data_IF_620783462659
#
_entry.id   IF_620783462659
#
_cell.length_a   1.000
_cell.length_b   1.000
_cell.length_c   1.000
_cell.angle_alpha   90.00
_cell.angle_beta   90.00
_cell.angle_gamma   90.00
#
_symmetry.space_group_name_H-M   'P 1'
#
loop_
_entity.id
_entity.type
_entity.pdbx_description
1 polymer ?
#
# COMPACT_ATOMS: atom_id res chain seq x y z
N UNK A 1 -28.13 -72.29 -13.72
CA UNK A 1 -27.26 -71.38 -13.78
C UNK A 1 -27.63 -70.15 -14.29
N UNK A 2 -26.92 -68.85 -13.95
CA UNK A 2 -27.61 -67.37 -13.99
C UNK A 2 -28.15 -66.73 -13.06
N UNK A 3 -28.38 -66.53 -12.07
CA UNK A 3 -28.74 -65.72 -10.64
C UNK A 3 -27.64 -65.00 -10.10
N UNK A 4 -26.83 -64.01 -10.74
CA UNK A 4 -25.24 -63.50 -9.55
C UNK A 4 -24.77 -62.63 -9.99
N UNK A 5 -25.48 -61.21 -11.08
CA UNK A 5 -24.75 -60.42 -11.62
C UNK A 5 -25.56 -59.34 -11.64
N UNK A 6 -26.45 -58.69 -11.15
CA UNK A 6 -26.77 -57.47 -10.80
C UNK A 6 -27.08 -56.16 -9.33
N UNK A 7 -26.04 -56.97 -8.26
CA UNK A 7 -25.73 -56.24 -6.92
C UNK A 7 -24.39 -55.59 -7.25
N UNK A 8 -23.74 -55.73 -7.58
CA UNK A 8 -22.17 -55.48 -7.91
C UNK A 8 -21.91 -53.70 -8.54
N UNK A 9 -22.64 -53.58 -9.49
CA UNK A 9 -22.56 -52.11 -10.19
C UNK A 9 -23.35 -51.07 -8.97
N UNK A 10 -24.28 -51.12 -8.94
CA UNK A 10 -24.71 -49.82 -7.79
C UNK A 10 -24.13 -49.89 -6.64
N UNK A 11 -23.22 -50.50 -5.67
CA UNK A 11 -22.55 -50.01 -4.98
C UNK A 11 -21.12 -49.45 -4.77
N UNK A 12 -20.49 -49.63 -6.55
CA UNK A 12 -19.05 -48.96 -6.81
C UNK A 12 -20.04 -47.31 -7.14
N UNK A 13 -20.98 -46.98 -8.03
CA UNK A 13 -21.50 -45.82 -7.83
C UNK A 13 -21.69 -45.08 -6.45
N UNK A 14 -21.82 -45.16 -5.65
CA UNK A 14 -22.55 -44.69 -4.14
C UNK A 14 -21.51 -44.36 -3.75
N UNK A 15 -20.37 -45.01 -3.48
CA UNK A 15 -18.67 -44.68 -2.93
C UNK A 15 -17.88 -43.74 -3.77
N UNK A 16 -18.43 -43.40 -4.55
CA UNK A 16 -17.39 -42.26 -5.83
C UNK A 16 -18.09 -40.74 -5.50
N UNK A 17 -19.29 -40.60 -4.81
CA UNK A 17 -19.97 -39.42 -4.60
C UNK A 17 -19.71 -38.70 -3.10
N UNK A 18 -19.07 -39.51 -2.07
CA UNK A 18 -18.81 -39.39 -0.95
C UNK A 18 -17.12 -38.11 -0.61
N UNK A 19 -16.62 -37.83 -1.80
CA UNK A 19 -15.81 -37.09 -1.74
C UNK A 19 -15.63 -35.63 -2.56
N UNK A 20 -16.71 -35.35 -2.71
CA UNK A 20 -17.02 -33.64 -3.19
C UNK A 20 -16.72 -32.81 -1.46
N UNK A 21 -15.14 -32.38 -1.34
CA UNK A 21 -14.81 -31.60 -0.10
C UNK A 21 -15.77 -30.38 -0.01
N UNK A 22 -16.40 -30.23 0.73
CA UNK A 22 -17.18 -29.21 1.03
C UNK A 22 -16.58 -27.58 0.66
N UNK A 23 -16.85 -27.50 -0.50
CA UNK A 23 -16.66 -26.35 -1.05
C UNK A 23 -16.34 -24.83 -0.50
N UNK A 24 -15.22 -25.05 0.54
CA UNK A 24 -15.46 -24.19 1.70
C UNK A 24 -15.52 -22.34 1.09
N UNK A 25 -16.62 -21.88 1.44
CA UNK A 25 -17.05 -20.93 1.40
C UNK A 25 -15.63 -19.84 1.11
N UNK A 26 -15.77 -18.50 0.34
CA UNK A 26 -14.40 -18.05 -0.29
C UNK A 26 -13.57 -17.37 0.97
N UNK A 27 -12.34 -17.85 1.24
CA UNK A 27 -12.12 -17.43 2.60
C UNK A 27 -11.62 -15.65 1.91
N UNK A 28 -12.49 -14.43 2.26
CA UNK A 28 -11.70 -13.46 2.03
C UNK A 28 -10.72 -12.89 2.70
N UNK A 29 -9.71 -12.46 2.72
CA UNK A 29 -8.91 -11.50 3.18
C UNK A 29 -8.18 -10.22 3.48
N UNK A 30 -8.99 -9.18 3.92
CA UNK A 30 -8.42 -7.91 4.15
C UNK A 30 -6.77 -7.64 4.58
N UNK A 31 -6.03 -7.28 4.38
CA UNK A 31 -4.59 -6.84 5.09
C UNK A 31 -4.68 -5.46 4.72
N UNK A 32 -4.24 -4.71 6.07
CA UNK A 32 -3.92 -3.37 5.97
C UNK A 32 -2.53 -3.61 6.22
N UNK A 33 -2.03 -2.60 5.54
CA UNK A 33 -0.44 -2.24 5.57
C UNK A 33 0.00 -1.41 6.72
N UNK A 34 0.44 -1.45 7.68
CA UNK A 34 1.15 -0.97 8.73
C UNK A 34 2.44 -0.62 8.72
N UNK A 35 3.45 -0.40 7.92
CA UNK A 35 4.18 0.22 7.05
C UNK A 35 4.80 1.44 7.80
N UNK A 36 6.01 2.17 7.96
CA UNK A 36 6.20 3.48 8.27
C UNK A 36 5.32 4.59 7.71
N UNK A 37 5.58 4.69 6.35
CA UNK A 37 4.84 5.71 5.38
C UNK A 37 2.89 5.28 5.88
N UNK A 38 2.80 4.12 5.88
CA UNK A 38 0.99 4.30 5.91
C UNK A 38 0.68 4.46 7.40
N UNK A 39 1.80 4.24 8.62
CA UNK A 39 1.09 4.33 9.92
C UNK A 39 1.11 6.32 10.00
N UNK A 40 1.84 6.81 9.24
CA UNK A 40 2.35 8.35 9.37
C UNK A 40 0.64 8.59 8.78
N UNK A 41 0.30 7.92 7.56
CA UNK A 41 -1.21 8.40 7.00
C UNK A 41 -2.59 8.09 7.55
N UNK A 42 -1.96 7.22 8.65
CA UNK A 42 -3.30 6.55 9.53
C UNK A 42 -3.70 5.00 9.60
N UNK A 43 -2.61 4.31 9.37
CA UNK A 43 -3.14 2.98 9.02
C UNK A 43 -3.84 2.64 10.08
N UNK A 44 -3.29 2.64 11.38
CA UNK A 44 -4.14 2.69 12.83
C UNK A 44 -5.22 2.47 12.96
N UNK A 45 -5.80 3.70 12.73
CA UNK A 45 -7.37 3.90 12.25
C UNK A 45 -8.29 3.29 11.19
N UNK A 46 -6.80 3.44 10.34
CA UNK A 46 -7.91 2.18 8.50
C UNK A 46 -7.76 0.78 9.73
N UNK A 47 -7.06 0.45 10.44
CA UNK A 47 -7.24 -1.00 10.60
C UNK A 47 -8.23 -1.10 11.93
N UNK A 48 -8.59 -0.16 12.50
CA UNK A 48 -10.05 -0.41 13.43
C UNK A 48 -11.16 -0.06 12.71
N UNK A 49 -10.92 0.77 11.36
CA UNK A 49 -12.08 0.74 10.70
C UNK A 49 -12.77 -0.60 9.95
N UNK A 50 -11.20 -1.24 9.74
CA UNK A 50 -11.71 -2.56 8.92
C UNK A 50 -11.96 -3.65 9.58
N UNK A 51 -11.18 -3.65 11.14
CA UNK A 51 -12.40 -4.59 11.98
C UNK A 51 -13.32 -3.77 12.58
N UNK A 52 -13.47 -3.02 12.02
CA UNK A 52 -15.18 -2.38 12.75
C UNK A 52 -15.76 -2.68 11.83
N UNK A 53 -15.89 -2.39 10.58
CA UNK A 53 -16.97 -2.44 9.40
C UNK A 53 -17.06 -3.76 8.80
N UNK A 54 -15.59 -4.37 8.85
CA UNK A 54 -15.88 -6.31 8.25
C UNK A 54 -16.65 -7.24 8.72
N UNK A 55 -17.59 -7.86 7.76
CA UNK A 55 -18.42 -9.07 8.55
C UNK A 55 -17.57 -10.19 8.79
N UNK A 56 -18.42 -10.86 9.32
CA UNK A 56 -17.45 -12.08 10.06
C UNK A 56 -17.17 -13.38 9.13
N UNK A 57 -17.34 -12.79 8.06
CA UNK A 57 -17.00 -13.95 6.85
C UNK A 57 -15.91 -13.33 6.22
N UNK A 58 -15.18 -12.23 6.53
CA UNK A 58 -13.72 -11.38 5.99
C UNK A 58 -12.93 -11.51 7.53
N UNK A 59 -12.15 -11.68 7.06
CA UNK A 59 -10.58 -11.91 8.03
C UNK A 59 -10.03 -10.76 7.70
N UNK A 60 -9.67 -9.71 8.96
CA UNK A 60 -8.88 -8.91 8.98
C UNK A 60 -7.40 -9.04 9.46
N UNK A 61 -6.53 -8.59 9.21
CA UNK A 61 -5.18 -8.97 9.19
C UNK A 61 -4.14 -7.69 8.97
N UNK A 62 -3.00 -7.66 10.10
CA UNK A 62 -1.90 -6.33 9.65
C UNK A 62 -0.42 -7.12 8.32
N UNK A 63 -0.15 -6.40 7.33
CA UNK A 63 1.08 -6.39 6.90
C UNK A 63 2.04 -5.49 6.47
N UNK A 64 3.10 -5.87 6.33
CA UNK A 64 4.54 -4.85 5.46
C UNK A 64 4.04 -4.13 4.58
N UNK A 65 5.17 -3.14 3.95
CA UNK A 65 4.85 -2.84 2.92
C UNK A 65 4.05 -3.76 1.68
N UNK A 66 3.08 -3.13 1.05
CA UNK A 66 2.40 -3.42 0.07
C UNK A 66 3.60 -2.66 -1.40
N UNK A 67 4.28 -2.32 -1.19
CA UNK A 67 5.09 -1.83 -2.41
C UNK A 67 4.83 -0.10 -2.61
N UNK A 68 3.21 -0.08 -3.80
CA UNK A 68 3.22 1.12 -4.00
C UNK A 68 3.27 2.04 -2.78
N UNK A 69 3.78 2.57 -1.32
CA UNK A 69 4.31 3.39 -0.76
C UNK A 69 3.39 4.70 -0.90
N UNK A 70 2.44 5.29 -2.01
CA UNK A 70 2.02 6.62 -2.13
C UNK A 70 0.97 7.00 -2.02
N UNK A 71 0.52 7.90 -1.16
CA UNK A 71 -1.21 8.23 -0.90
C UNK A 71 -1.92 7.18 0.14
N UNK A 72 -1.39 6.42 1.63
CA UNK A 72 -1.36 5.96 2.23
C UNK A 72 -2.95 6.30 2.72
N UNK A 73 -3.57 5.55 3.54
CA UNK A 73 -3.51 4.08 4.08
C UNK A 73 -3.37 3.26 3.01
N UNK A 74 -2.85 2.33 3.01
CA UNK A 74 -2.83 1.00 2.04
C UNK A 74 -3.84 -0.26 2.37
N UNK A 75 -4.32 -1.00 1.93
CA UNK A 75 -5.51 -2.22 1.99
C UNK A 75 -4.73 -3.36 0.75
N UNK A 76 -4.67 -4.59 0.84
CA UNK A 76 -4.70 -5.55 0.18
C UNK A 76 -5.77 -6.47 0.37
N UNK A 77 -6.49 -6.29 -0.50
CA UNK A 77 -7.67 -7.56 -0.63
C UNK A 77 -7.24 -9.24 -1.03
N UNK A 78 -7.55 -10.71 -0.53
CA UNK A 78 -7.30 -11.04 -1.08
C UNK A 78 -8.66 -12.06 -0.74
N UNK A 79 -8.92 -12.87 -1.79
CA UNK A 79 -10.55 -13.54 -1.83
C UNK A 79 -9.50 -15.02 -2.38
N UNK A 80 -9.50 -15.88 -1.63
CA UNK A 80 -9.16 -17.28 -1.60
C UNK A 80 -7.49 -17.25 -1.92
N UNK A 81 -6.87 -16.42 -1.53
CA UNK A 81 -5.40 -15.87 -1.26
C UNK A 81 -5.10 -15.47 -2.95
N UNK A 82 -5.88 -15.10 -3.87
CA UNK A 82 -5.08 -14.49 -4.68
C UNK A 82 -5.88 -13.01 -4.44
N UNK A 83 -4.57 -11.98 -4.99
CA UNK A 83 -4.69 -10.71 -4.46
C UNK A 83 -5.49 -10.22 -5.08
N UNK A 84 -6.36 -9.03 -5.36
CA UNK A 84 -7.58 -8.53 -5.92
C UNK A 84 -6.87 -7.11 -6.81
N UNK A 85 -7.36 -6.31 -7.68
CA UNK A 85 -6.72 -4.96 -8.08
C UNK A 85 -7.87 -4.44 -7.74
N UNK A 86 -7.34 -2.91 -7.31
CA UNK A 86 -7.86 -1.81 -7.25
C UNK A 86 -8.78 -1.70 -8.40
N UNK A 87 -10.59 -1.18 -8.69
CA UNK A 87 -11.04 -1.02 -9.77
C UNK A 87 -11.62 -0.25 -9.36
N UNK A 88 -11.33 1.13 -8.52
CA UNK A 88 -12.16 2.22 -8.06
C UNK A 88 -12.02 2.96 -9.49
N UNK A 89 -12.90 3.90 -10.16
CA UNK A 89 -12.49 4.51 -11.22
C UNK A 89 -11.26 6.01 -10.59
N UNK A 90 -10.67 5.77 -11.61
CA UNK A 90 -9.73 6.95 -11.23
C UNK A 90 -8.54 6.39 -10.36
N UNK A 91 -8.59 5.55 -10.33
CA UNK A 91 -7.66 4.69 -9.78
C UNK A 91 -6.78 4.00 -10.92
N UNK A 92 -5.22 3.61 -10.76
CA UNK A 92 -4.21 2.75 -11.41
C UNK A 92 -4.62 1.59 -10.68
N UNK A 93 -4.92 0.49 -11.77
CA UNK A 93 -5.54 -1.53 -11.47
C UNK A 93 -4.22 -1.82 -10.42
N UNK A 94 -3.78 -1.27 -9.39
CA UNK A 94 -2.77 -1.94 -9.12
C UNK A 94 -3.54 -2.89 -7.84
N UNK A 95 -2.33 -3.74 -7.24
CA UNK A 95 -2.54 -4.34 -6.24
C UNK A 95 -2.68 -4.50 -4.95
N UNK A 96 -3.36 -3.18 -4.46
CA UNK A 96 -3.75 -2.57 -3.58
C UNK A 96 -4.36 -1.27 -3.75
N UNK A 97 -5.68 -1.27 -2.40
CA UNK A 97 -6.66 -0.10 -2.15
C UNK A 97 -5.87 0.85 -1.30
N UNK A 98 -5.44 2.36 -2.17
CA UNK A 98 -5.03 3.86 -1.79
C UNK A 98 -5.97 4.40 -1.15
N UNK A 99 -5.64 5.49 -0.49
CA UNK A 99 -5.82 6.17 0.59
C UNK A 99 -7.18 5.86 0.79
N UNK A 100 -7.39 4.59 1.35
CA UNK A 100 -8.85 4.22 2.23
C UNK A 100 -8.86 4.92 3.65
N UNK A 101 -9.08 5.85 3.67
CA UNK A 101 -9.25 6.32 4.98
C UNK A 101 -11.00 7.04 5.49
N UNK A 102 -11.74 6.14 5.18
CA UNK A 102 -13.29 6.61 5.64
C UNK A 102 -14.20 5.39 5.35
N UNK A 103 -15.31 5.01 6.18
CA UNK A 103 -16.05 4.49 5.96
C UNK A 103 -16.51 4.01 4.40
N UNK A 104 -16.92 5.03 3.83
CA UNK A 104 -17.24 5.04 2.42
C UNK A 104 -15.92 4.92 1.58
N UNK A 105 -14.55 4.75 1.91
CA UNK A 105 -13.76 4.16 0.89
C UNK A 105 -13.21 3.03 1.14
N UNK A 106 -13.93 2.24 2.24
CA UNK A 106 -13.36 0.68 2.77
C UNK A 106 -14.51 0.13 2.46
N UNK A 107 -15.71 0.52 2.41
CA UNK A 107 -17.29 0.09 1.60
C UNK A 107 -16.88 -0.23 -0.01
N UNK A 108 -16.30 0.75 -0.46
CA UNK A 108 -15.73 0.85 -1.32
C UNK A 108 -14.52 -0.51 -2.10
N UNK A 109 -13.97 -0.47 -1.19
CA UNK A 109 -12.73 -1.31 -1.12
C UNK A 109 -13.53 -3.39 -1.26
N UNK A 110 -14.22 -3.18 -0.03
CA UNK A 110 -15.49 -4.40 0.20
C UNK A 110 -16.25 -4.61 -1.16
N UNK A 111 -16.67 -3.58 -1.74
CA UNK A 111 -17.63 -3.85 -2.53
C UNK A 111 -16.51 -4.13 -3.75
N UNK A 112 -15.82 -3.74 -4.00
CA UNK A 112 -14.83 -4.19 -5.51
C UNK A 112 -13.79 -5.33 -5.22
N UNK A 113 -13.29 -4.95 -3.95
CA UNK A 113 -12.41 -5.81 -3.97
C UNK A 113 -13.12 -7.63 -3.42
N UNK A 114 -14.09 -7.39 -2.55
CA UNK A 114 -14.26 -8.72 -2.04
C UNK A 114 -15.72 -9.26 -2.58
N UNK A 115 -16.32 -8.10 -3.15
CA UNK A 115 -18.14 -8.49 -3.85
C UNK A 115 -18.83 -8.28 -2.60
N UNK A 116 -18.84 -7.52 -1.46
CA UNK A 116 -19.18 -7.73 -0.09
C UNK A 116 -19.50 -6.66 -0.20
N UNK A 117 -21.22 -6.06 0.14
CA UNK A 117 -21.56 -4.84 0.71
C UNK A 117 -22.05 -4.78 2.04
N UNK A 118 -21.67 -3.61 2.89
CA UNK A 118 -21.78 -3.02 4.17
C UNK A 118 -22.72 -2.17 4.27
N UNK A 119 -23.72 -1.97 5.95
CA UNK A 119 -23.79 -1.23 5.79
C UNK A 119 -23.67 -0.59 6.92
N UNK A 120 -22.82 -1.02 8.23
CA UNK A 120 -22.32 -0.80 8.99
C UNK A 120 -21.84 0.85 9.04
N UNK A 121 -22.00 1.67 10.11
CA UNK A 121 -20.63 3.01 9.41
C UNK A 121 -19.86 2.67 10.97
N UNK A 122 -18.83 3.55 11.11
CA UNK A 122 -18.40 3.85 11.89
C UNK A 122 -17.78 5.68 12.00
N UNK A 123 -17.54 6.14 13.28
CA UNK A 123 -17.16 7.36 13.69
C UNK A 123 -15.64 7.94 13.34
N UNK A 124 -15.01 6.75 12.59
CA UNK A 124 -13.32 6.88 12.36
C UNK A 124 -12.80 7.38 11.32
N UNK A 125 -12.29 8.15 11.21
CA UNK A 125 -11.47 9.26 9.92
C UNK A 125 -10.04 8.86 10.46
N UNK A 126 -9.57 7.92 9.24
CA UNK A 126 -8.40 8.15 9.25
C UNK A 126 -7.09 9.30 8.86
N UNK A 127 -6.71 9.96 9.77
CA UNK A 127 -6.05 11.18 9.38
C UNK A 127 -4.52 10.75 9.24
N UNK A 128 -4.33 11.58 8.45
CA UNK A 128 -2.24 11.80 8.24
C UNK A 128 -2.11 12.93 8.62
N UNK A 129 -0.45 12.45 9.85
CA UNK A 129 0.14 12.96 10.67
C UNK A 129 1.42 13.67 9.62
N UNK A 130 1.27 13.80 8.64
CA UNK A 130 2.54 13.81 7.60
C UNK A 130 2.45 15.50 7.45
N UNK A 131 3.74 16.11 7.62
CA UNK A 131 3.87 17.31 7.15
C UNK A 131 4.02 18.04 5.51
N UNK A 132 4.13 18.99 5.88
CA UNK A 132 4.03 19.84 3.87
C UNK A 132 4.97 19.46 3.50
N UNK A 133 6.37 19.13 4.22
CA UNK A 133 7.63 18.68 3.59
C UNK A 133 7.87 16.95 4.00
N UNK A 134 6.94 16.39 3.54
CA UNK A 134 7.32 14.98 4.16
C UNK A 134 6.80 14.00 2.95
N UNK A 135 7.41 14.18 1.91
CA UNK A 135 7.69 13.38 0.81
C UNK A 135 7.54 11.95 1.25
N UNK A 136 5.88 11.38 0.66
CA UNK A 136 6.55 10.02 0.34
C UNK A 136 7.45 9.34 -0.46
N UNK A 137 7.40 7.84 -0.02
CA UNK A 137 8.84 7.36 -0.36
C UNK A 137 9.05 7.51 -2.32
N UNK A 138 7.69 7.41 -2.85
CA UNK A 138 8.09 7.49 -4.35
C UNK A 138 8.11 8.71 -4.69
N UNK A 139 7.91 9.88 -4.18
CA UNK A 139 8.09 11.55 -4.33
C UNK A 139 9.21 11.79 -4.03
N UNK A 140 10.12 11.03 -3.24
CA UNK A 140 11.26 11.37 -2.60
C UNK A 140 12.41 10.65 -3.48
N UNK A 141 12.03 9.50 -4.33
CA UNK A 141 13.31 8.64 -5.03
C UNK A 141 12.69 9.54 -6.73
N UNK A 142 11.53 10.06 -6.71
CA UNK A 142 11.05 10.47 -7.87
C UNK A 142 12.30 12.33 -8.13
N UNK A 143 12.28 13.10 -6.51
CA UNK A 143 13.03 13.98 -6.87
C UNK A 143 14.11 13.89 -6.45
N UNK A 144 14.84 12.88 -5.63
CA UNK A 144 15.87 12.28 -6.11
C UNK A 144 16.64 12.25 -7.49
N UNK A 145 15.86 11.62 -8.26
CA UNK A 145 16.20 11.45 -9.80
C UNK A 145 16.03 12.42 -10.66
N UNK A 146 14.69 13.50 -10.31
CA UNK A 146 15.19 14.63 -10.91
C UNK A 146 16.28 15.55 -10.64
N UNK A 147 16.28 15.64 -9.39
CA UNK A 147 17.50 16.16 -8.79
C UNK A 147 19.04 16.33 -9.35
N UNK A 148 18.72 14.64 -9.63
CA UNK A 148 20.50 14.02 -10.06
C UNK A 148 20.18 14.12 -11.54
N UNK A 149 19.32 14.09 -12.46
CA UNK A 149 18.65 14.84 -14.02
C UNK A 149 19.23 16.11 -14.19
N UNK A 150 18.67 17.20 -13.42
CA UNK A 150 19.16 18.14 -13.29
C UNK A 150 20.04 19.21 -12.88
N UNK A 151 20.56 18.94 -12.48
CA UNK A 151 22.29 19.22 -11.49
C UNK A 151 23.51 18.21 -12.02
N UNK A 152 23.30 16.64 -11.99
CA UNK A 152 24.23 15.97 -12.52
C UNK A 152 24.79 15.72 -14.01
N UNK A 153 23.70 16.16 -14.89
CA UNK A 153 23.88 15.88 -16.31
C UNK A 153 24.12 16.78 -17.07
N UNK A 154 23.98 18.63 -16.35
CA UNK A 154 24.68 19.51 -16.99
C UNK A 154 25.85 19.67 -16.71
N UNK A 155 26.32 19.16 -15.72
CA UNK A 155 27.90 19.35 -14.92
C UNK A 155 28.78 18.03 -16.26
N UNK A 156 27.93 16.99 -16.52
CA UNK A 156 29.00 15.98 -17.01
C UNK A 156 29.21 16.67 -18.41
N UNK A 157 27.98 17.33 -19.01
CA UNK A 157 28.30 17.95 -20.25
C UNK A 157 29.21 18.68 -20.16
N UNK A 158 28.87 20.04 -19.24
CA UNK A 158 30.30 21.00 -19.36
C UNK A 158 31.66 20.29 -18.85
N UNK A 159 31.58 19.46 -18.24
CA UNK A 159 33.06 18.98 -18.19
C UNK A 159 34.03 18.05 -19.68
N UNK A 160 33.15 17.63 -20.30
CA UNK A 160 32.99 17.15 -21.56
C UNK A 160 33.21 18.13 -22.69
N UNK A 161 32.59 19.14 -22.40
CA UNK A 161 32.58 20.35 -23.64
C UNK A 161 33.51 21.35 -23.29
N UNK A 162 33.74 21.54 -21.84
CA UNK A 162 34.95 22.43 -21.35
C UNK A 162 33.84 24.05 -21.41
N UNK A 163 32.82 23.61 -22.06
CA UNK A 163 31.77 25.12 -21.48
C UNK A 163 30.90 24.86 -20.12
N UNK A 164 31.46 25.76 -19.53
CA UNK A 164 30.33 25.84 -17.84
C UNK A 164 29.74 27.48 -18.23
N UNK A 165 28.28 27.03 -18.04
CA UNK A 165 27.33 28.03 -18.25
C UNK A 165 28.08 29.51 -16.95
N UNK A 166 28.98 30.47 -18.00
CA UNK A 166 29.26 31.47 -16.69
C UNK A 166 28.11 32.38 -16.15
N UNK A 167 27.71 32.92 -15.24
CA UNK A 167 26.38 33.72 -14.84
C UNK A 167 26.70 35.13 -14.44
N UNK A 168 26.63 35.85 -16.01
CA UNK A 168 26.88 37.50 -16.03
C UNK A 168 26.24 38.23 -14.71
N UNK A 169 28.24 38.73 -14.39
CA UNK A 169 28.12 39.30 -13.26
C UNK A 169 28.80 38.23 -11.61
N UNK A 170 28.73 37.47 -12.06
CA UNK A 170 29.32 36.59 -11.11
C UNK A 170 29.95 35.24 -11.33
N UNK A 171 31.72 35.49 -11.48
CA UNK A 171 32.56 35.05 -12.59
C UNK A 171 32.92 33.49 -12.09
N UNK A 172 32.95 32.60 -13.36
CA UNK A 172 33.29 31.38 -13.41
C UNK A 172 33.74 30.97 -11.96
N UNK A 173 33.05 30.49 -10.96
CA UNK A 173 33.81 29.78 -9.84
C UNK A 173 33.86 28.42 -10.07
N UNK A 174 35.31 28.21 -10.56
CA UNK A 174 35.95 26.61 -10.20
C UNK A 174 35.47 26.52 -8.62
N UNK A 175 34.78 25.15 -9.39
CA UNK A 175 34.61 24.09 -8.07
C UNK A 175 33.06 24.18 -7.56
N UNK A 176 32.41 25.05 -8.14
CA UNK A 176 30.67 26.01 -7.84
C UNK A 176 29.86 24.63 -8.02
N UNK A 177 30.00 24.34 -8.87
CA UNK A 177 29.01 22.78 -9.09
C UNK A 177 29.21 21.65 -8.52
N UNK A 178 30.95 21.34 -7.76
CA UNK A 178 30.84 19.88 -6.94
C UNK A 178 29.95 20.70 -5.90
N UNK A 179 30.01 21.82 -5.27
CA UNK A 179 29.73 22.14 -3.99
C UNK A 179 28.17 22.06 -4.37
N UNK A 180 27.54 22.54 -5.46
CA UNK A 180 25.68 22.33 -5.91
C UNK A 180 25.86 20.69 -5.81
N UNK A 181 26.64 19.90 -6.63
CA UNK A 181 26.21 18.48 -6.46
C UNK A 181 26.04 17.95 -5.02
N UNK A 182 27.03 18.02 -4.41
CA UNK A 182 27.56 17.67 -2.63
C UNK A 182 26.32 18.28 -2.01
N UNK A 183 25.79 19.47 -2.33
CA UNK A 183 25.16 19.99 -1.09
C UNK A 183 23.43 19.30 -1.35
N UNK A 184 23.47 19.51 -2.89
CA UNK A 184 22.17 18.14 -3.04
C UNK A 184 22.38 17.30 -2.88
N UNK A 185 23.39 16.32 -2.62
CA UNK A 185 23.38 14.60 -2.27
C UNK A 185 23.50 14.61 -1.21
N UNK A 186 23.81 15.50 -0.05
CA UNK A 186 23.64 15.54 1.58
C UNK A 186 22.53 16.41 1.99
N UNK A 187 21.54 17.25 1.49
CA UNK A 187 20.62 17.60 1.48
C UNK A 187 19.65 16.60 1.27
N UNK A 188 19.53 15.67 0.11
CA UNK A 188 18.71 14.18 -0.30
C UNK A 188 18.44 13.06 0.82
N UNK A 189 19.93 13.47 1.51
CA UNK A 189 19.80 12.85 2.72
C UNK A 189 18.65 12.95 3.94
N UNK A 190 18.40 14.34 3.88
CA UNK A 190 17.61 14.69 5.15
C UNK A 190 16.37 14.69 5.01
N UNK A 191 15.79 14.75 3.39
CA UNK A 191 14.55 14.78 3.18
C UNK A 191 13.85 13.49 3.66
N UNK A 192 13.37 13.07 4.92
CA UNK A 192 12.25 12.08 5.02
C UNK A 192 12.42 10.96 6.33
N UNK A 193 12.96 11.53 7.35
CA UNK A 193 13.90 11.06 8.21
C UNK A 193 12.80 11.30 9.59
N UNK A 194 12.17 12.74 9.73
CA UNK A 194 11.96 13.46 10.66
C UNK A 194 10.16 12.78 10.89
N UNK A 195 9.93 11.41 11.33
CA UNK A 195 8.45 11.13 11.77
C UNK A 195 9.08 10.28 13.29
N UNK A 196 8.44 11.39 14.45
CA UNK A 196 8.20 10.68 15.62
C UNK A 196 6.90 9.85 15.55
N UNK A 197 7.56 8.57 15.45
CA UNK A 197 6.41 7.58 15.78
C UNK A 197 5.22 8.06 16.82
N UNK A 198 4.21 8.23 16.63
CA UNK A 198 3.34 8.41 18.19
C UNK A 198 3.04 7.77 18.57
N UNK A 199 3.86 6.41 18.93
CA UNK A 199 3.82 5.56 19.89
C UNK A 199 2.56 5.45 20.88
N UNK A 200 1.39 5.00 20.61
CA UNK A 200 0.04 5.39 21.69
C UNK A 200 0.49 5.14 22.96
N UNK A 201 -0.20 5.12 23.77
CA UNK A 201 -0.90 4.27 25.33
C UNK A 201 -0.87 4.94 26.40
N UNK A 202 -2.10 5.36 26.80
CA UNK A 202 -2.26 5.81 28.16
C UNK A 202 -4.03 5.71 28.59
N UNK A 203 -4.89 4.71 28.44
CA UNK A 203 -6.16 4.36 28.83
C UNK A 203 -5.53 4.49 30.34
N UNK A 204 -6.22 5.75 31.07
CA UNK A 204 -6.59 5.94 32.76
C UNK A 204 -7.81 5.00 32.87
N UNK A 205 -7.13 3.62 33.57
CA UNK A 205 -8.31 3.00 34.15
C UNK A 205 -8.69 4.20 35.41
N UNK A 206 -10.38 4.00 35.35
CA UNK A 206 -10.84 4.71 36.38
C UNK A 206 -11.59 3.78 37.08
N UNK A 207 -10.91 3.46 38.42
CA UNK A 207 -11.47 2.89 39.88
C UNK A 207 -11.68 3.84 41.10
#
# INVERSE_FOLDING_TARGET
>A
MILANQNMCAILLFLLVSHVAPFAAPTTTVRVCTDKDCLIDGANDTLQLARTLSPSSVKVETCGCLGPCGGGPNIDVRVDGVRMKDKRPGRSSFYCFKEVRTDDDFKDVLRVGAGVEVKKTSDVVATSTRGPLDFDRTTRIALQRLLYIATFLPMQNAAQTGQWDSIKGIGVVDNSYYAIGAGVLIGSQFMGTGAKANSGGGNKEED
#
